data_IF_211838209930
#
_entry.id   IF_211838209930
#
_cell.length_a   1.000
_cell.length_b   1.000
_cell.length_c   1.000
_cell.angle_alpha   90.00
_cell.angle_beta   90.00
_cell.angle_gamma   90.00
#
_symmetry.space_group_name_H-M   'P 1'
#
loop_
_entity.id
_entity.type
_entity.pdbx_description
1 polymer ?
#
# COMPACT_ATOMS: atom_id res chain seq x y z
N UNK A 1 0.77 -5.63 -15.90
CA UNK A 1 0.28 -3.95 -15.69
C UNK A 1 0.97 -3.84 -14.39
N UNK A 2 1.92 -2.80 -14.89
CA UNK A 2 2.56 -2.08 -14.13
C UNK A 2 1.75 -1.59 -12.74
N UNK A 3 2.30 -1.60 -11.52
CA UNK A 3 1.68 -0.93 -10.40
C UNK A 3 2.31 0.47 -9.92
N UNK A 4 1.48 1.41 -9.82
CA UNK A 4 2.04 2.71 -9.57
C UNK A 4 2.08 3.23 -8.20
N UNK A 5 3.61 2.91 -7.93
CA UNK A 5 4.18 3.62 -6.67
C UNK A 5 3.90 4.93 -6.05
N UNK A 6 3.88 5.50 -5.01
CA UNK A 6 3.29 6.64 -4.81
C UNK A 6 1.49 7.31 -5.36
N UNK A 7 0.55 6.03 -5.49
CA UNK A 7 -0.57 6.53 -6.30
C UNK A 7 -1.59 5.21 -5.54
N UNK A 8 -2.87 5.53 -6.03
CA UNK A 8 -3.88 4.58 -5.61
C UNK A 8 -3.86 3.46 -6.44
N UNK A 9 -3.83 2.10 -6.85
CA UNK A 9 -4.17 1.33 -7.38
C UNK A 9 -5.22 -0.07 -6.95
N UNK A 10 -5.83 -0.43 -7.53
CA UNK A 10 -6.71 -1.57 -7.41
C UNK A 10 -6.36 -2.93 -8.25
N UNK A 11 -5.89 -3.68 -6.59
CA UNK A 11 -5.28 -4.95 -6.49
C UNK A 11 -6.44 -6.29 -6.05
N UNK A 12 -6.19 -7.18 -6.39
CA UNK A 12 -6.88 -8.39 -5.73
C UNK A 12 -6.05 -9.17 -4.45
N UNK A 13 -7.12 -9.30 -3.84
CA UNK A 13 -6.65 -9.90 -2.27
C UNK A 13 -6.26 -11.60 -3.11
N UNK A 14 -5.03 -12.32 -2.90
CA UNK A 14 -4.54 -13.59 -3.42
C UNK A 14 -4.47 -13.98 -2.21
N UNK A 15 -4.25 -13.95 -1.06
CA UNK A 15 -4.06 -15.01 0.05
C UNK A 15 -4.10 -14.30 1.77
N UNK A 16 -4.52 -14.70 2.73
CA UNK A 16 -4.35 -14.01 4.25
C UNK A 16 -3.25 -14.75 4.84
N UNK A 17 -2.70 -14.06 5.63
CA UNK A 17 -1.18 -14.44 6.43
C UNK A 17 -1.46 -13.62 7.46
N UNK A 18 -0.73 -14.65 8.66
CA UNK A 18 -0.89 -13.97 10.21
C UNK A 18 -1.00 -12.15 10.55
N UNK A 19 -0.11 -11.91 9.70
CA UNK A 19 0.72 -10.45 9.51
C UNK A 19 -0.32 -9.71 8.65
N UNK A 20 -1.02 -10.13 7.85
CA UNK A 20 -2.14 -9.36 7.04
C UNK A 20 -2.40 -10.03 5.60
N UNK A 21 -2.54 -9.59 4.36
CA UNK A 21 -3.05 -9.68 3.02
C UNK A 21 -1.83 -9.29 2.33
N UNK A 22 -1.89 -10.49 1.13
CA UNK A 22 -1.05 -10.30 0.04
C UNK A 22 -2.07 -9.78 -1.43
N UNK A 23 -1.65 -8.86 -2.08
CA UNK A 23 -2.59 -8.15 -3.42
C UNK A 23 -1.42 -8.62 -4.47
N UNK A 24 -2.12 -9.09 -5.53
CA UNK A 24 -1.56 -9.37 -7.17
C UNK A 24 -0.57 -7.69 -7.27
N UNK A 25 0.37 -7.63 -7.54
CA UNK A 25 0.69 -6.62 -8.15
C UNK A 25 1.02 -7.11 -9.62
N UNK A 26 0.76 -8.52 -9.75
CA UNK A 26 0.77 -8.54 -11.75
C UNK A 26 2.70 -8.96 -11.84
N UNK A 27 2.90 -7.88 -12.21
CA UNK A 27 4.94 -7.81 -12.78
C UNK A 27 5.65 -7.62 -11.83
N UNK A 28 5.10 -6.92 -10.72
CA UNK A 28 5.38 -6.39 -9.62
C UNK A 28 5.49 -7.75 -8.49
N UNK A 29 5.06 -8.97 -8.43
CA UNK A 29 4.85 -9.66 -7.66
C UNK A 29 3.62 -9.40 -6.69
N UNK A 30 3.60 -10.05 -5.74
CA UNK A 30 2.85 -9.95 -4.40
C UNK A 30 3.18 -8.89 -3.84
N UNK A 31 2.24 -8.03 -3.34
CA UNK A 31 2.47 -6.95 -2.06
C UNK A 31 1.56 -7.24 -1.08
N UNK A 32 2.66 -6.87 -0.11
CA UNK A 32 1.78 -6.98 1.23
C UNK A 32 1.03 -5.54 1.41
N UNK A 33 -0.04 -6.05 2.09
CA UNK A 33 -1.16 -5.15 3.16
C UNK A 33 -1.44 -5.61 4.15
N UNK A 34 -0.36 -5.17 5.56
CA UNK A 34 -0.10 -5.24 6.87
C UNK A 34 -1.59 -5.15 7.89
N UNK A 35 -1.84 -6.39 8.48
CA UNK A 35 -3.00 -6.44 9.16
C UNK A 35 -3.78 -5.47 9.65
N UNK A 36 -3.46 -3.77 10.51
CA UNK A 36 -3.71 -3.35 11.13
C UNK A 36 -4.45 -2.34 9.66
N UNK A 37 -4.29 -2.80 7.98
CA UNK A 37 -4.91 -2.04 7.15
C UNK A 37 -5.65 -2.52 6.41
N UNK A 38 -5.66 -3.83 6.94
CA UNK A 38 -6.99 -4.46 6.28
C UNK A 38 -8.31 -4.66 6.72
N UNK A 39 -9.23 -4.54 5.83
CA UNK A 39 -10.80 -3.81 6.06
C UNK A 39 -11.33 -5.30 6.73
N UNK A 40 -12.31 -4.81 7.51
CA UNK A 40 -13.28 -6.17 7.98
C UNK A 40 -13.76 -7.13 7.57
N UNK A 41 -13.54 -8.67 7.31
CA UNK A 41 -14.54 -9.49 6.14
C UNK A 41 -13.88 -9.26 5.01
N UNK A 42 -12.80 -8.53 4.65
CA UNK A 42 -11.80 -8.61 3.58
C UNK A 42 -11.16 -10.59 3.62
N UNK A 43 -11.46 -11.01 2.56
CA UNK A 43 -11.21 -12.03 1.88
C UNK A 43 -10.84 -12.08 0.41
N UNK A 44 -9.99 -13.62 0.27
CA UNK A 44 -9.28 -13.85 -0.96
C UNK A 44 -10.48 -13.46 -2.68
N UNK A 45 -9.77 -13.03 -3.31
CA UNK A 45 -10.71 -12.22 -4.93
C UNK A 45 -11.34 -11.08 -4.06
N UNK A 46 -11.26 -10.54 -3.25
CA UNK A 46 -11.46 -9.06 -2.84
C UNK A 46 -10.69 -8.46 -3.71
N UNK A 47 -11.47 -7.52 -4.13
CA UNK A 47 -10.40 -5.83 -5.02
C UNK A 47 -10.35 -5.30 -3.59
N UNK A 48 -9.15 -4.41 -3.66
CA UNK A 48 -8.92 -3.28 -2.30
C UNK A 48 -8.19 -1.96 -3.60
N UNK A 49 -8.93 -0.53 -3.24
CA UNK A 49 -8.12 0.25 -3.52
C UNK A 49 -7.07 0.22 -2.59
N UNK A 50 -5.89 0.25 -3.02
CA UNK A 50 -4.72 1.06 -2.18
C UNK A 50 -3.52 1.40 -2.36
N UNK A 51 -2.98 2.64 -1.81
CA UNK A 51 -2.03 3.39 -1.62
C UNK A 51 -0.69 2.65 -1.56
N UNK A 52 -0.07 2.85 -2.61
CA UNK A 52 1.25 2.03 -2.90
C UNK A 52 2.48 2.75 -2.24
N UNK A 53 3.64 2.45 -1.39
CA UNK A 53 4.90 2.99 -0.74
C UNK A 53 5.67 2.08 -0.43
N UNK A 54 7.44 2.62 -0.56
CA UNK A 54 8.23 2.12 0.21
C UNK A 54 8.51 1.92 1.44
N UNK A 55 8.52 1.51 2.34
CA UNK A 55 8.54 1.39 3.58
C UNK A 55 9.96 1.56 4.09
N UNK A 56 10.52 1.74 5.28
CA UNK A 56 12.17 1.85 5.42
C UNK A 56 12.82 0.92 5.16
N UNK A 57 12.70 -0.08 4.71
CA UNK A 57 13.58 -1.52 4.39
C UNK A 57 13.59 -1.50 2.55
N UNK A 58 12.78 -0.16 1.71
CA UNK A 58 12.34 -0.26 0.31
C UNK A 58 11.78 -1.63 -0.29
N UNK A 59 10.83 -1.79 0.25
CA UNK A 59 9.98 -2.75 -0.05
C UNK A 59 8.79 -2.35 -0.43
N UNK A 60 7.99 -2.54 -1.31
CA UNK A 60 6.66 -2.08 -1.83
C UNK A 60 5.45 -2.81 -0.94
N UNK A 61 5.04 -1.72 -0.18
CA UNK A 61 3.53 -2.19 0.93
C UNK A 61 2.86 -1.26 0.19
N UNK A 62 1.21 -1.90 0.60
CA UNK A 62 0.04 -1.42 0.52
C UNK A 62 -0.14 -1.22 2.01
N UNK A 63 -1.36 0.54 1.62
CA UNK A 63 -2.08 0.82 3.05
C UNK A 63 -3.62 0.83 2.16
N UNK A 64 -4.47 0.85 3.04
CA UNK A 64 -5.48 1.43 3.15
C UNK A 64 -5.86 3.01 3.66
N UNK A 65 -4.89 3.43 4.36
CA UNK A 65 -4.86 4.65 5.24
C UNK A 65 -4.63 6.34 3.76
N UNK A 66 -5.26 6.86 3.78
CA UNK A 66 -5.24 7.72 2.99
C UNK A 66 -4.07 8.99 3.69
N UNK A 67 -2.91 9.04 1.97
CA UNK A 67 -1.77 9.65 2.18
C UNK A 67 -2.32 11.43 1.99
N UNK A 68 -1.32 12.03 2.71
CA UNK A 68 -1.63 13.66 2.82
C UNK A 68 -1.71 14.16 1.09
N UNK A 69 -0.26 13.72 0.47
CA UNK A 69 -0.32 13.95 -0.71
C UNK A 69 0.17 12.48 -1.53
N UNK A 70 -0.12 12.65 -2.62
CA UNK A 70 0.33 12.04 -3.78
C UNK A 70 1.43 12.19 -4.98
N UNK A 71 2.10 11.77 -5.78
CA UNK A 71 3.16 11.64 -6.95
C UNK A 71 1.99 12.62 -7.39
N UNK A 72 3.13 13.90 -8.38
CA UNK A 72 2.25 15.18 -9.06
C UNK A 72 1.19 15.86 -8.28
N UNK A 73 1.23 15.65 -6.66
CA UNK A 73 0.31 16.31 -6.11
C UNK A 73 1.79 17.40 -4.93
N UNK A 74 1.22 18.49 -4.72
CA UNK A 74 1.52 19.54 -3.46
C UNK A 74 1.13 19.48 -2.24
N UNK A 75 1.84 19.68 -1.14
CA UNK A 75 1.08 19.90 0.10
C UNK A 75 1.89 20.95 0.81
N UNK A 76 1.55 21.29 2.06
CA UNK A 76 2.24 21.68 3.34
C UNK A 76 2.53 20.92 4.47
N UNK A 77 3.24 20.23 4.90
CA UNK A 77 3.33 19.05 5.75
C UNK A 77 4.04 19.49 7.07
N UNK A 78 3.99 19.33 8.23
CA UNK A 78 4.90 19.54 9.54
C UNK A 78 6.22 18.89 9.30
N UNK A 79 7.28 19.32 9.79
CA UNK A 79 8.78 18.53 9.57
C UNK A 79 8.73 17.88 11.39
N UNK A 80 9.18 16.77 10.54
CA UNK A 80 8.81 15.44 12.00
C UNK A 80 10.36 15.70 12.38
N UNK A 81 11.24 15.67 11.93
CA UNK A 81 12.58 15.63 12.14
C UNK A 81 13.88 16.37 11.28
N UNK A 82 14.83 16.70 11.79
CA UNK A 82 15.76 17.72 11.03
C UNK A 82 17.32 16.40 10.73
N UNK A 83 17.84 16.39 10.45
CA UNK A 83 19.10 15.61 10.76
C UNK A 83 20.52 16.14 11.10
N UNK A 84 21.40 15.84 11.80
CA UNK A 84 22.15 16.28 11.91
C UNK A 84 23.87 16.10 11.40
#
# INVERSE_FOLDING_TARGET
MNVKLGKYNQLEVVKEVDFGVYLDGGDDGEILLPTRYVPEGCKPGDVLNVFLYLDNEERLIATTLQPLVQVDEFACLEVAWVNE
#
